data_IF_036712889119
#
_entry.id   IF_036712889119
#
_cell.length_a   1.000
_cell.length_b   1.000
_cell.length_c   1.000
_cell.angle_alpha   90.00
_cell.angle_beta   90.00
_cell.angle_gamma   90.00
#
_symmetry.space_group_name_H-M   'P 1'
#
loop_
_entity.id
_entity.type
_entity.pdbx_description
1 polymer ?
#
# COMPACT_ATOMS: atom_id res chain seq x y z
N UNK A 1 -36.33 -21.12 -47.89
CA UNK A 1 -35.53 -21.01 -46.46
C UNK A 1 -34.07 -20.79 -47.01
N UNK A 2 -33.91 -19.47 -46.71
CA UNK A 2 -32.42 -19.34 -47.39
C UNK A 2 -31.58 -18.75 -45.38
N UNK A 3 -30.59 -19.83 -45.45
CA UNK A 3 -29.81 -19.71 -44.10
C UNK A 3 -28.81 -18.24 -44.26
N UNK A 4 -28.80 -17.72 -43.15
CA UNK A 4 -28.27 -16.28 -43.45
C UNK A 4 -26.71 -16.89 -42.85
N UNK A 5 -25.72 -16.61 -43.04
CA UNK A 5 -24.55 -16.69 -42.69
C UNK A 5 -24.02 -15.16 -41.38
N UNK A 6 -23.86 -15.20 -40.43
CA UNK A 6 -23.41 -13.88 -39.99
C UNK A 6 -21.64 -14.60 -40.42
N UNK A 7 -20.88 -13.05 -40.37
CA UNK A 7 -19.41 -12.76 -41.19
C UNK A 7 -18.87 -13.30 -39.70
N UNK A 8 -17.84 -13.83 -39.83
CA UNK A 8 -17.02 -14.49 -38.84
C UNK A 8 -15.99 -13.19 -38.64
N UNK A 9 -16.15 -12.03 -39.41
CA UNK A 9 -15.52 -10.65 -38.77
C UNK A 9 -15.49 -10.16 -37.57
N UNK A 10 -16.72 -10.09 -37.14
CA UNK A 10 -17.01 -9.35 -35.38
C UNK A 10 -16.12 -9.95 -34.27
N UNK A 11 -15.92 -11.24 -34.62
CA UNK A 11 -15.65 -11.86 -33.30
C UNK A 11 -13.55 -11.85 -33.26
N UNK A 12 -13.28 -11.64 -34.18
CA UNK A 12 -11.79 -11.30 -34.67
C UNK A 12 -11.27 -9.35 -34.43
N UNK A 13 -12.41 -8.33 -34.79
CA UNK A 13 -12.65 -7.33 -34.25
C UNK A 13 -12.77 -6.62 -32.37
N UNK A 14 -13.17 -7.75 -32.13
CA UNK A 14 -13.21 -7.81 -30.36
C UNK A 14 -11.85 -8.35 -29.48
N UNK A 15 -11.42 -9.53 -30.50
CA UNK A 15 -10.51 -9.86 -30.10
C UNK A 15 -9.18 -9.07 -30.21
N UNK A 16 -8.81 -7.96 -31.33
CA UNK A 16 -8.05 -7.33 -31.68
C UNK A 16 -8.00 -5.83 -30.63
N UNK A 17 -9.48 -5.65 -30.60
CA UNK A 17 -9.68 -4.26 -29.53
C UNK A 17 -9.70 -4.69 -28.07
N UNK A 18 -9.83 -5.86 -27.64
CA UNK A 18 -9.59 -6.02 -26.64
C UNK A 18 -8.02 -6.53 -26.01
N UNK A 19 -7.22 -6.52 -27.13
CA UNK A 19 -5.48 -6.73 -27.08
C UNK A 19 -5.35 -5.34 -26.87
N UNK A 20 -5.95 -4.89 -27.58
CA UNK A 20 -5.27 -3.30 -27.74
C UNK A 20 -5.64 -2.60 -26.78
N UNK A 21 -6.70 -2.82 -26.01
CA UNK A 21 -6.86 -2.24 -24.63
C UNK A 21 -5.63 -2.46 -23.57
N UNK A 22 -5.71 -3.95 -23.43
CA UNK A 22 -4.73 -3.97 -22.85
C UNK A 22 -3.43 -4.11 -23.20
N UNK A 23 -3.08 -3.62 -24.27
CA UNK A 23 -1.69 -3.10 -25.32
C UNK A 23 -1.58 -1.50 -24.68
N UNK A 24 -2.69 -0.64 -24.71
CA UNK A 24 -3.35 0.58 -24.00
C UNK A 24 -2.77 0.76 -22.83
N UNK A 25 -3.25 -0.22 -22.12
CA UNK A 25 -3.50 -0.49 -20.24
C UNK A 25 -1.61 -0.37 -20.18
N UNK A 26 -1.20 -1.59 -20.86
CA UNK A 26 0.62 -1.80 -20.90
C UNK A 26 1.25 -0.42 -21.18
N UNK A 27 1.00 -0.06 -22.52
CA UNK A 27 1.79 1.07 -22.96
C UNK A 27 0.71 2.63 -22.25
N UNK A 28 0.07 2.59 -21.67
CA UNK A 28 0.07 4.30 -20.69
C UNK A 28 0.98 3.74 -19.68
N UNK A 29 1.31 2.67 -18.56
CA UNK A 29 2.50 2.82 -17.72
C UNK A 29 3.82 3.17 -17.87
N UNK A 30 3.86 2.95 -19.46
CA UNK A 30 5.11 3.32 -20.17
C UNK A 30 5.73 4.90 -20.15
N UNK A 31 4.93 5.72 -20.71
CA UNK A 31 4.83 6.70 -21.23
C UNK A 31 5.16 8.05 -19.90
N UNK A 32 5.24 7.55 -18.51
CA UNK A 32 5.65 8.28 -17.79
C UNK A 32 6.88 8.85 -17.14
N UNK A 33 7.99 8.01 -18.17
CA UNK A 33 9.65 7.94 -17.67
C UNK A 33 9.79 9.08 -18.46
N UNK A 34 10.04 10.25 -18.99
CA UNK A 34 10.82 11.27 -19.60
C UNK A 34 10.72 12.10 -19.16
N UNK A 35 10.55 12.58 -17.74
CA UNK A 35 10.91 14.42 -16.95
C UNK A 35 11.75 13.68 -15.97
N UNK A 36 12.94 12.96 -16.12
CA UNK A 36 14.41 13.32 -15.05
C UNK A 36 15.36 13.51 -15.51
N UNK A 37 15.96 14.64 -16.72
CA UNK A 37 17.25 14.42 -16.77
C UNK A 37 17.46 16.16 -17.17
N UNK A 38 18.14 16.55 -15.96
CA UNK A 38 18.63 17.70 -15.88
C UNK A 38 18.92 18.69 -14.68
N UNK A 39 19.70 18.55 -14.06
CA UNK A 39 20.51 19.56 -13.56
C UNK A 39 21.78 18.80 -12.63
N UNK A 40 23.00 18.90 -13.68
CA UNK A 40 24.17 18.77 -13.72
C UNK A 40 24.76 20.02 -13.16
N UNK A 41 25.40 19.76 -11.95
CA UNK A 41 27.22 20.34 -11.74
C UNK A 41 27.40 22.01 -11.81
N UNK A 42 27.86 22.39 -10.85
CA UNK A 42 29.25 22.75 -10.71
C UNK A 42 29.81 23.24 -9.07
N UNK A 43 31.38 22.58 -9.50
CA UNK A 43 31.88 22.78 -8.46
C UNK A 43 32.49 23.70 -7.91
N UNK A 44 33.49 23.89 -6.69
CA UNK A 44 34.15 24.87 -6.13
C UNK A 44 35.15 24.48 -4.96
N UNK A 45 36.16 23.90 -5.19
CA UNK A 45 37.14 23.87 -3.84
C UNK A 45 37.49 25.24 -3.66
N UNK A 46 37.89 25.08 -2.01
CA UNK A 46 38.48 25.88 -1.15
C UNK A 46 39.24 25.38 0.35
N UNK A 47 40.26 24.76 0.06
CA UNK A 47 40.75 24.54 0.86
C UNK A 47 41.17 25.91 1.86
N UNK A 48 41.28 26.20 3.41
CA UNK A 48 42.07 26.75 4.61
C UNK A 48 41.83 26.34 5.19
N UNK A 49 43.33 25.71 6.27
CA UNK A 49 43.05 25.64 7.96
C UNK A 49 43.62 26.94 7.90
N UNK A 50 44.09 27.33 9.14
CA UNK A 50 44.81 26.94 10.20
C UNK A 50 44.56 27.75 11.52
N UNK A 51 44.83 26.82 13.08
CA UNK A 51 45.63 27.61 14.18
C UNK A 51 45.33 27.44 15.25
N UNK A 52 46.02 26.92 16.28
CA UNK A 52 45.68 26.77 17.57
C UNK A 52 45.54 27.67 18.32
N UNK A 53 44.66 28.01 19.14
CA UNK A 53 44.75 28.88 20.28
C UNK A 53 44.56 27.63 21.66
N UNK A 54 45.18 28.09 22.72
CA UNK A 54 45.06 27.16 23.99
C UNK A 54 44.12 27.38 24.41
N UNK A 55 43.16 26.48 25.18
CA UNK A 55 41.73 26.30 26.38
C UNK A 55 42.56 26.84 27.66
N UNK A 56 41.42 27.50 28.54
CA UNK A 56 41.92 27.94 29.63
C UNK A 56 41.56 26.64 30.54
N UNK A 57 42.18 26.20 31.87
CA UNK A 57 41.64 25.14 32.72
C UNK A 57 40.42 25.61 32.96
N UNK A 58 39.10 24.50 33.12
CA UNK A 58 38.13 24.92 33.55
C UNK A 58 38.14 24.61 34.74
N UNK A 59 37.32 24.59 36.41
CA UNK A 59 37.21 25.04 37.52
C UNK A 59 36.43 23.66 37.69
N UNK A 60 36.16 22.54 37.94
CA UNK A 60 35.04 21.23 38.27
C UNK A 60 34.06 22.18 39.15
N UNK A 61 32.89 22.38 38.81
CA UNK A 61 32.05 22.84 40.17
C UNK A 61 31.87 21.43 40.37
N UNK A 62 30.97 20.77 41.39
CA UNK A 62 30.28 19.57 41.84
C UNK A 62 29.13 19.71 40.71
N UNK A 63 29.13 18.88 39.72
CA UNK A 63 27.70 18.73 39.65
C UNK A 63 26.16 18.25 40.35
N UNK A 64 25.40 18.88 40.65
CA UNK A 64 24.24 18.36 41.48
C UNK A 64 23.82 17.04 40.73
N UNK A 65 23.44 15.99 41.19
CA UNK A 65 22.88 14.83 40.64
C UNK A 65 21.66 14.42 40.18
N UNK A 66 21.93 14.68 38.73
CA UNK A 66 20.62 14.55 38.42
C UNK A 66 19.28 13.30 38.40
N UNK A 67 18.34 13.80 38.85
CA UNK A 67 17.43 13.02 39.20
C UNK A 67 17.26 11.83 38.22
N UNK A 68 17.74 10.40 38.79
CA UNK A 68 17.37 9.25 37.76
C UNK A 68 16.51 9.13 37.10
N UNK A 69 15.73 9.53 35.98
CA UNK A 69 14.41 9.38 35.74
C UNK A 69 13.85 7.43 36.27
N UNK A 70 12.27 7.90 36.97
CA UNK A 70 12.16 6.54 36.62
C UNK A 70 11.74 5.91 35.73
N UNK A 71 12.12 4.52 35.52
CA UNK A 71 12.31 4.36 33.76
C UNK A 71 10.56 4.17 33.63
N UNK A 72 9.85 4.52 33.16
CA UNK A 72 8.58 5.10 32.76
C UNK A 72 8.29 3.27 32.19
N UNK A 73 6.76 2.80 32.34
CA UNK A 73 6.11 1.44 32.02
C UNK A 73 6.14 1.57 30.08
N UNK A 74 6.78 1.48 30.13
CA UNK A 74 6.89 0.82 28.34
C UNK A 74 5.69 0.01 28.23
N UNK A 75 5.11 0.53 27.16
CA UNK A 75 3.85 -0.38 26.33
C UNK A 75 4.00 -1.75 26.30
N UNK A 76 3.51 -2.47 26.48
CA UNK A 76 3.50 -4.38 26.16
C UNK A 76 4.00 -4.15 24.35
N UNK A 77 4.62 -5.00 24.12
CA UNK A 77 4.62 -5.45 22.50
C UNK A 77 3.17 -5.88 21.91
N UNK A 78 2.63 -5.70 20.75
CA UNK A 78 0.94 -6.53 20.92
C UNK A 78 1.68 -7.71 20.40
N UNK A 79 0.58 -8.47 20.59
CA UNK A 79 0.66 -9.81 20.58
C UNK A 79 -0.48 -9.95 19.43
N UNK A 80 0.57 -10.49 18.61
CA UNK A 80 -0.18 -10.67 17.53
C UNK A 80 -0.18 -11.85 16.17
N UNK A 81 -1.25 -12.19 15.70
CA UNK A 81 -1.11 -13.09 14.70
C UNK A 81 -2.22 -12.75 13.28
N UNK A 82 -1.95 -13.25 12.56
CA UNK A 82 -2.25 -12.76 10.70
C UNK A 82 -4.16 -13.46 11.14
N UNK A 83 -4.56 -12.83 10.76
CA UNK A 83 -6.20 -12.58 10.61
C UNK A 83 -6.73 -12.37 8.83
N UNK A 84 -6.66 -13.46 7.95
CA UNK A 84 -7.33 -12.88 6.62
C UNK A 84 -8.63 -12.73 6.89
N UNK A 85 -9.27 -12.98 7.39
CA UNK A 85 -10.59 -12.53 7.45
C UNK A 85 -10.83 -11.19 7.83
N UNK A 86 -9.95 -9.94 8.65
CA UNK A 86 -10.04 -9.01 8.74
C UNK A 86 -10.01 -8.09 7.58
N UNK A 87 -10.96 -6.90 8.04
CA UNK A 87 -11.60 -6.07 6.85
C UNK A 87 -11.74 -4.69 7.56
N UNK A 88 -12.23 -3.91 6.59
CA UNK A 88 -12.09 -2.43 7.21
C UNK A 88 -13.49 -1.67 6.79
N UNK A 89 -14.41 -1.03 7.74
CA UNK A 89 -15.32 -0.49 6.82
C UNK A 89 -15.41 0.41 5.98
N UNK A 90 -14.40 1.06 5.24
CA UNK A 90 -14.11 1.72 3.79
C UNK A 90 -14.11 0.67 2.99
N UNK A 91 -13.13 -0.83 3.39
CA UNK A 91 -13.25 -2.06 2.29
C UNK A 91 -14.83 -2.39 2.38
N UNK A 92 -15.61 -2.65 3.40
CA UNK A 92 -16.79 -3.54 3.32
C UNK A 92 -17.99 -2.34 2.56
N UNK A 93 -17.77 -0.95 2.76
CA UNK A 93 -18.89 0.21 2.21
C UNK A 93 -18.36 -0.04 0.74
N UNK A 94 -17.46 -0.19 0.00
CA UNK A 94 -16.90 -0.31 -1.14
C UNK A 94 -17.43 -1.51 -1.61
N UNK A 95 -17.52 -2.64 -1.41
CA UNK A 95 -17.65 -3.62 -2.20
C UNK A 95 -18.65 -4.78 -1.72
N UNK A 96 -18.88 -3.86 -0.25
CA UNK A 96 -20.76 -4.64 0.06
C UNK A 96 -20.51 -5.90 0.76
N UNK A 97 -21.25 -6.23 1.69
CA UNK A 97 -21.14 -7.39 2.67
C UNK A 97 -21.34 -8.56 2.03
N UNK A 98 -21.96 -8.96 0.95
CA UNK A 98 -21.96 -10.10 0.38
C UNK A 98 -20.57 -10.77 -0.12
N UNK A 99 -20.35 -9.82 -0.99
CA UNK A 99 -18.45 -10.07 -1.59
C UNK A 99 -17.72 -10.10 -0.30
N UNK A 100 -17.60 -9.39 0.82
CA UNK A 100 -16.89 -9.71 2.04
C UNK A 100 -16.86 -11.17 2.35
N UNK A 101 -18.17 -11.07 2.54
CA UNK A 101 -18.94 -12.75 3.10
C UNK A 101 -18.00 -14.19 2.09
N UNK A 102 -18.24 -13.96 0.54
CA UNK A 102 -17.79 -14.18 -0.62
C UNK A 102 -16.07 -14.58 -0.22
N UNK A 103 -15.18 -13.49 0.18
CA UNK A 103 -13.63 -13.32 0.44
C UNK A 103 -13.46 -14.09 1.23
N UNK A 104 -14.31 -14.11 2.18
CA UNK A 104 -13.93 -15.35 3.42
C UNK A 104 -14.02 -16.67 2.98
N UNK A 105 -14.94 -17.15 2.12
CA UNK A 105 -14.90 -18.33 1.68
C UNK A 105 -13.65 -18.67 0.71
N UNK A 106 -13.78 -17.33 -0.13
CA UNK A 106 -12.56 -18.12 -1.01
C UNK A 106 -10.92 -17.96 -0.21
N UNK A 107 -10.75 -17.51 0.65
CA UNK A 107 -9.59 -17.52 1.57
C UNK A 107 -9.48 -18.57 2.04
N UNK A 108 -10.70 -18.73 2.90
CA UNK A 108 -10.70 -20.74 3.26
C UNK A 108 -10.54 -21.82 2.67
N UNK A 109 -10.98 -21.71 1.67
CA UNK A 109 -10.85 -22.68 0.42
C UNK A 109 -9.14 -22.31 -0.16
N UNK A 110 -8.84 -21.16 -0.36
CA UNK A 110 -7.40 -21.29 -0.98
C UNK A 110 -5.85 -21.72 0.47
N UNK A 111 -6.19 -21.28 1.85
CA UNK A 111 -5.73 -21.54 2.80
C UNK A 111 -6.12 -23.14 3.00
N UNK A 112 -6.54 -23.66 2.03
CA UNK A 112 -6.72 -25.71 2.08
C UNK A 112 -6.34 -25.96 1.51
N UNK A 113 -5.86 -25.24 -0.05
CA UNK A 113 -5.28 -26.32 -1.13
C UNK A 113 -6.16 -26.20 -2.29
N UNK A 114 -7.50 -25.88 -1.92
CA UNK A 114 -8.69 -26.10 -3.00
C UNK A 114 -8.24 -24.78 -4.17
N UNK A 115 -9.15 -25.11 -5.08
CA UNK A 115 -8.86 -24.07 -6.19
C UNK A 115 -10.60 -23.74 -6.92
N UNK A 116 -11.15 -23.61 -6.30
CA UNK A 116 -12.66 -23.61 -6.07
C UNK A 116 -13.74 -23.11 -4.97
N UNK A 117 -14.99 -21.94 -5.15
CA UNK A 117 -15.52 -22.10 -4.23
C UNK A 117 -16.98 -22.32 -4.58
N UNK A 118 -17.89 -22.61 -3.99
CA UNK A 118 -19.52 -22.28 -4.38
C UNK A 118 -19.95 -21.69 -3.21
N UNK A 119 -20.52 -20.31 -3.36
CA UNK A 119 -21.42 -19.77 -2.57
C UNK A 119 -22.65 -19.42 -2.08
N UNK A 120 -23.38 -20.11 -2.95
CA UNK A 120 -24.87 -20.66 -2.12
C UNK A 120 -25.82 -19.38 -1.94
N UNK A 121 -25.24 -18.38 -2.79
CA UNK A 121 -26.26 -17.41 -2.35
C UNK A 121 -27.78 -16.95 -3.53
N UNK A 122 -29.01 -16.37 -2.68
CA UNK A 122 -29.78 -16.59 -3.85
C UNK A 122 -29.75 -15.81 -5.05
N UNK A 123 -28.82 -14.82 -4.91
CA UNK A 123 -28.36 -13.68 -6.46
C UNK A 123 -26.71 -13.48 -6.08
N UNK A 124 -26.80 -13.18 -7.45
CA UNK A 124 -25.51 -12.17 -7.24
C UNK A 124 -25.66 -10.82 -8.47
N UNK A 125 -24.99 -9.80 -7.74
CA UNK A 125 -24.48 -8.58 -8.96
C UNK A 125 -24.09 -8.72 -9.91
N UNK A 126 -23.57 -7.84 -10.93
CA UNK A 126 -23.06 -8.01 -11.55
C UNK A 126 -21.77 -7.61 -11.43
N UNK A 127 -21.24 -6.68 -10.34
CA UNK A 127 -19.81 -6.87 -9.25
C UNK A 127 -19.55 -7.72 -8.57
N UNK A 128 -20.71 -8.74 -8.23
CA UNK A 128 -20.19 -9.44 -7.65
C UNK A 128 -18.65 -10.08 -7.26
N UNK A 129 -18.15 -11.09 -8.57
CA UNK A 129 -16.85 -11.48 -8.76
C UNK A 129 -16.22 -10.95 -8.73
N UNK A 130 -15.99 -9.54 -9.56
CA UNK A 130 -15.21 -8.38 -9.40
C UNK A 130 -14.64 -7.72 -7.70
N UNK A 131 -16.17 -7.46 -6.90
CA UNK A 131 -15.36 -7.16 -5.94
C UNK A 131 -15.15 -8.12 -5.18
N UNK A 132 -15.11 -9.05 -4.81
CA UNK A 132 -15.18 -10.14 -4.02
C UNK A 132 -13.53 -10.67 -4.03
N UNK A 133 -12.97 -10.70 -5.59
CA UNK A 133 -11.50 -11.06 -6.22
C UNK A 133 -10.88 -9.82 -5.37
N UNK A 134 -11.63 -8.62 -5.72
CA UNK A 134 -11.00 -7.20 -4.91
C UNK A 134 -10.50 -7.51 -3.56
N UNK A 135 -11.53 -7.75 -2.39
CA UNK A 135 -11.02 -8.25 -1.08
C UNK A 135 -10.24 -8.71 -1.00
N UNK A 136 -10.38 -9.92 -1.80
CA UNK A 136 -9.45 -11.41 -1.15
C UNK A 136 -8.35 -10.67 -1.64
N UNK A 137 -7.57 -10.27 -2.55
CA UNK A 137 -6.19 -9.68 -2.67
C UNK A 137 -5.82 -8.65 -1.69
N UNK A 138 -6.53 -8.11 -0.70
CA UNK A 138 -6.36 -7.11 0.07
C UNK A 138 -5.99 -8.19 1.53
N UNK A 139 -7.18 -8.86 1.87
CA UNK A 139 -7.24 -9.59 2.60
C UNK A 139 -5.99 -10.61 2.44
N UNK A 140 -5.99 -11.56 2.03
CA UNK A 140 -5.18 -12.35 1.66
C UNK A 140 -3.73 -11.98 0.67
N UNK A 141 -2.69 -11.27 0.97
CA UNK A 141 -1.93 -10.86 -0.08
C UNK A 141 -0.96 -12.16 -0.97
N UNK A 142 -1.04 -13.73 -0.41
CA UNK A 142 -0.67 -15.07 -0.58
C UNK A 142 -1.12 -15.33 -2.33
N UNK A 143 -2.71 -14.94 -1.48
CA UNK A 143 -3.85 -15.41 -2.99
C UNK A 143 -3.30 -14.34 -4.14
N UNK A 144 -2.98 -13.50 -3.76
CA UNK A 144 -2.49 -12.20 -5.21
C UNK A 144 -1.03 -12.73 -5.58
N UNK A 145 -0.72 -13.87 -5.35
CA UNK A 145 0.78 -14.05 -5.63
C UNK A 145 1.06 -15.51 -5.95
N UNK A 146 0.10 -16.54 -5.40
CA UNK A 146 -0.06 -17.68 -5.73
C UNK A 146 -1.84 -18.19 -6.15
N UNK A 147 -2.44 -17.21 -7.13
CA UNK A 147 -3.62 -17.82 -7.42
C UNK A 147 -3.68 -16.51 -8.60
N UNK A 148 -3.68 -17.57 -9.76
CA UNK A 148 -4.82 -16.97 -11.06
C UNK A 148 -5.98 -16.77 -10.94
N UNK A 149 -6.94 -15.91 -11.05
CA UNK A 149 -8.38 -15.73 -10.57
C UNK A 149 -8.95 -14.58 -11.38
N UNK A 150 -9.87 -15.00 -12.61
CA UNK A 150 -10.39 -13.66 -13.64
C UNK A 150 -11.50 -13.99 -12.85
N UNK A 151 -11.82 -12.34 -12.53
CA UNK A 151 -13.39 -12.38 -11.67
C UNK A 151 -14.19 -12.97 -13.26
N UNK A 152 -14.02 -12.15 -13.96
CA UNK A 152 -14.95 -12.59 -15.45
C UNK A 152 -15.10 -13.55 -15.86
N UNK A 153 -14.53 -14.27 -16.40
CA UNK A 153 -14.10 -15.49 -16.85
C UNK A 153 -14.44 -17.08 -15.97
N UNK A 154 -13.99 -16.47 -14.28
CA UNK A 154 -13.66 -17.79 -13.57
C UNK A 154 -14.90 -17.93 -12.63
N UNK A 155 -15.77 -16.90 -12.44
CA UNK A 155 -17.16 -16.97 -11.94
C UNK A 155 -18.28 -17.49 -12.61
N UNK A 156 -19.02 -18.20 -12.34
CA UNK A 156 -20.30 -18.97 -12.73
C UNK A 156 -21.64 -18.19 -12.21
N UNK A 157 -22.12 -17.47 -12.22
CA UNK A 157 -23.33 -16.67 -11.71
C UNK A 157 -24.46 -17.74 -11.48
N UNK A 158 -24.92 -18.78 -12.68
CA UNK A 158 -25.53 -20.17 -12.67
C UNK A 158 -25.69 -20.88 -11.88
N UNK A 159 -24.37 -21.50 -11.35
CA UNK A 159 -23.93 -22.39 -10.04
C UNK A 159 -23.31 -21.68 -8.60
N UNK A 160 -23.20 -20.34 -8.77
CA UNK A 160 -22.03 -19.38 -7.82
C UNK A 160 -20.89 -19.88 -7.29
N UNK A 161 -20.35 -20.69 -8.58
CA UNK A 161 -18.67 -20.92 -8.32
C UNK A 161 -17.49 -20.09 -8.84
N UNK A 162 -16.99 -19.74 -8.23
CA UNK A 162 -15.33 -19.47 -8.48
C UNK A 162 -14.65 -20.50 -8.63
N UNK A 163 -13.74 -20.21 -9.26
CA UNK A 163 -12.65 -20.96 -9.73
C UNK A 163 -11.02 -19.70 -9.66
N UNK A 164 -10.22 -20.76 -9.64
CA UNK A 164 -8.79 -20.05 -9.86
C UNK A 164 -7.37 -20.81 -10.07
N UNK A 165 -6.41 -21.00 -10.33
CA UNK A 165 -5.50 -21.72 -10.65
C UNK A 165 -4.30 -21.53 -9.74
N UNK A 166 -3.57 -22.83 -8.92
CA UNK A 166 -2.25 -21.97 -8.30
C UNK A 166 -1.63 -21.96 -9.50
N UNK A 167 -0.49 -20.73 -9.36
CA UNK A 167 0.41 -20.65 -10.09
C UNK A 167 1.79 -19.97 -8.81
N UNK A 168 3.11 -19.46 -9.55
CA UNK A 168 4.48 -19.30 -9.40
C UNK A 168 4.37 -20.35 -7.50
N UNK A 169 3.73 -21.51 -7.47
CA UNK A 169 4.31 -22.61 -6.32
C UNK A 169 3.71 -23.89 -6.96
N UNK A 170 4.70 -24.71 -6.58
CA UNK A 170 4.07 -25.98 -6.93
C UNK A 170 3.22 -26.60 -5.25
N UNK A 171 1.89 -27.12 -5.89
CA UNK A 171 0.57 -27.36 -5.24
C UNK A 171 1.15 -28.03 -3.66
N UNK A 172 2.56 -28.63 -3.55
CA UNK A 172 2.76 -29.07 -1.99
C UNK A 172 4.40 -28.18 -1.28
N UNK A 173 4.50 -27.16 -2.22
CA UNK A 173 5.06 -25.89 -1.19
C UNK A 173 3.90 -24.71 -0.93
N UNK A 174 3.20 -24.80 -1.19
CA UNK A 174 1.95 -23.34 -0.44
C UNK A 174 2.05 -23.05 0.81
N UNK A 175 1.84 -24.11 1.11
CA UNK A 175 1.96 -24.09 3.04
C UNK A 175 3.62 -23.22 3.60
N UNK A 176 4.71 -23.98 2.86
CA UNK A 176 5.51 -22.79 3.15
C UNK A 176 5.68 -21.45 2.52
N UNK A 177 5.04 -21.36 1.74
CA UNK A 177 4.57 -19.67 1.17
C UNK A 177 4.02 -19.24 2.15
N UNK A 178 2.59 -19.33 2.50
CA UNK A 178 2.13 -19.21 3.78
C UNK A 178 2.61 -18.58 4.71
N UNK A 179 3.50 -19.54 5.77
CA UNK A 179 4.10 -19.58 6.49
C UNK A 179 4.77 -18.70 6.55
N UNK A 180 5.90 -18.50 5.08
CA UNK A 180 6.78 -17.19 5.19
C UNK A 180 5.93 -16.46 5.34
N UNK A 181 4.86 -15.85 4.84
CA UNK A 181 4.40 -14.55 4.69
C UNK A 181 3.78 -14.41 6.24
N UNK A 182 3.36 -15.58 6.83
CA UNK A 182 2.84 -15.16 8.47
C UNK A 182 3.94 -14.41 9.50
N UNK A 183 4.47 -14.91 9.17
CA UNK A 183 6.24 -14.88 9.84
C UNK A 183 6.42 -13.55 9.46
N UNK A 184 6.76 -12.95 8.38
CA UNK A 184 7.09 -11.59 7.34
C UNK A 184 5.99 -10.83 8.29
N UNK A 185 4.59 -10.77 8.11
CA UNK A 185 3.46 -10.57 8.83
C UNK A 185 3.77 -10.39 10.45
N UNK A 186 4.00 -11.07 11.48
CA UNK A 186 4.53 -11.16 12.34
C UNK A 186 5.39 -10.02 12.42
N UNK A 187 6.31 -10.19 11.88
CA UNK A 187 7.76 -9.17 12.04
C UNK A 187 7.48 -7.32 12.10
N UNK A 188 6.36 -7.35 10.73
CA UNK A 188 6.34 -5.98 10.28
C UNK A 188 5.21 -5.57 11.78
N UNK A 189 4.55 -6.65 11.99
CA UNK A 189 3.45 -5.78 13.54
C UNK A 189 4.16 -5.65 14.53
N UNK A 190 4.96 -6.41 14.84
CA UNK A 190 6.07 -6.39 15.94
C UNK A 190 6.60 -5.14 16.17
N UNK A 191 6.35 -3.90 15.35
CA UNK A 191 6.85 -2.48 15.92
C UNK A 191 6.05 -2.00 16.90
N UNK A 192 4.66 -2.36 16.98
CA UNK A 192 3.68 -1.95 17.76
C UNK A 192 3.54 -2.16 18.92
N UNK A 193 2.80 -1.59 19.95
CA UNK A 193 2.42 -1.58 21.43
C UNK A 193 1.50 -2.03 21.51
N UNK A 194 1.04 -2.18 22.58
CA UNK A 194 -0.62 -2.19 23.25
C UNK A 194 -0.55 -0.98 23.74
N UNK A 195 -2.00 -0.81 23.09
CA UNK A 195 -2.71 0.71 23.32
C UNK A 195 -2.15 1.50 22.89
N UNK A 196 -1.34 1.43 21.70
CA UNK A 196 -0.75 2.42 20.90
C UNK A 196 -2.17 2.83 19.87
N UNK A 197 -2.54 4.13 19.41
CA UNK A 197 -3.68 4.62 18.97
C UNK A 197 -3.40 4.36 17.03
N UNK A 198 -4.14 5.07 16.62
CA UNK A 198 -4.30 4.74 14.80
C UNK A 198 -3.62 5.32 14.72
N UNK A 199 -2.96 6.38 14.81
CA UNK A 199 -2.03 7.49 13.82
C UNK A 199 -0.57 7.03 14.55
N UNK A 200 -0.40 6.26 15.85
CA UNK A 200 1.06 5.70 16.07
C UNK A 200 0.89 4.68 15.48
N UNK A 201 0.28 3.75 15.68
CA UNK A 201 0.41 2.21 14.58
C UNK A 201 0.23 2.44 13.12
N UNK A 202 -0.15 3.77 12.46
CA UNK A 202 0.28 3.74 11.21
C UNK A 202 1.88 4.32 10.92
N UNK A 203 1.85 5.12 11.03
CA UNK A 203 3.10 5.98 10.98
C UNK A 203 4.34 4.54 11.35
N UNK A 204 4.34 3.95 12.36
CA UNK A 204 5.50 3.01 12.63
C UNK A 204 5.38 1.88 11.56
N UNK A 205 4.15 1.53 10.98
CA UNK A 205 4.27 0.53 9.80
C UNK A 205 4.19 1.02 8.55
N UNK A 206 4.21 2.32 8.08
CA UNK A 206 4.37 3.17 6.78
C UNK A 206 5.78 3.28 7.15
N UNK A 207 6.12 3.55 7.81
CA UNK A 207 7.66 3.83 7.97
C UNK A 207 8.77 2.35 7.59
N UNK A 208 7.84 1.46 8.57
CA UNK A 208 8.69 0.11 8.43
C UNK A 208 8.56 -0.14 7.04
N UNK A 209 7.45 0.14 5.90
CA UNK A 209 7.21 -0.40 4.82
C UNK A 209 8.03 0.29 3.88
N UNK A 210 8.13 1.75 3.87
CA UNK A 210 8.64 2.87 2.74
C UNK A 210 10.52 2.51 3.25
N UNK A 211 10.83 2.36 4.09
CA UNK A 211 12.13 2.00 4.51
C UNK A 211 12.56 0.12 4.10
N UNK A 212 11.84 -0.32 3.87
CA UNK A 212 11.88 -1.97 3.84
C UNK A 212 12.20 -2.39 2.58
N UNK A 213 11.28 -1.82 1.63
CA UNK A 213 10.67 -1.85 0.19
C UNK A 213 11.47 -1.22 -0.61
N UNK A 214 11.62 -1.82 -1.91
CA UNK A 214 11.95 -0.77 -3.15
C UNK A 214 11.40 -1.02 -4.15
N UNK A 215 11.10 0.16 -4.90
CA UNK A 215 10.49 -0.52 -6.39
C UNK A 215 11.24 -1.22 -7.02
N UNK A 216 10.10 -1.63 -8.07
CA UNK A 216 10.58 -2.51 -8.99
C UNK A 216 10.31 -2.20 -10.20
N UNK A 217 11.78 -1.60 -10.86
CA UNK A 217 11.69 -0.59 -12.20
C UNK A 217 11.77 -1.68 -13.09
N UNK A 218 11.92 -3.19 -12.78
CA UNK A 218 12.09 -4.04 -14.27
C UNK A 218 10.48 -4.71 -14.42
N UNK A 219 9.66 -4.76 -13.43
CA UNK A 219 8.15 -5.25 -13.63
C UNK A 219 7.77 -3.96 -14.16
N UNK A 220 8.13 -2.93 -14.22
CA UNK A 220 6.85 -1.63 -14.35
C UNK A 220 7.58 -1.23 -15.44
N UNK A 221 8.67 -0.94 -15.76
CA UNK A 221 9.42 -0.74 -17.18
C UNK A 221 9.09 -1.86 -18.15
N UNK A 222 9.21 -3.09 -18.15
CA UNK A 222 9.62 -4.23 -18.97
C UNK A 222 8.78 -5.11 -18.49
N UNK A 223 7.12 -4.85 -18.94
CA UNK A 223 6.23 -6.22 -18.04
C UNK A 223 6.41 -7.08 -19.08
N UNK A 224 6.64 -6.81 -20.81
CA UNK A 224 6.82 -7.66 -21.32
C UNK A 224 7.67 -8.58 -21.25
N UNK A 225 8.78 -8.97 -20.99
CA UNK A 225 10.15 -9.45 -20.44
C UNK A 225 9.61 -10.56 -19.45
N UNK A 226 8.48 -10.43 -18.74
CA UNK A 226 7.69 -11.43 -17.58
C UNK A 226 6.84 -12.25 -18.56
N UNK A 227 6.61 -13.33 -17.60
CA UNK A 227 5.59 -14.07 -17.71
C UNK A 227 4.01 -13.76 -16.76
N UNK A 228 3.21 -14.25 -17.48
CA UNK A 228 1.65 -13.63 -16.77
C UNK A 228 1.86 -13.83 -15.15
N UNK A 229 2.52 -14.93 -14.85
CA UNK A 229 2.86 -15.65 -13.93
C UNK A 229 3.80 -14.65 -13.03
N UNK A 230 4.95 -14.87 -13.50
CA UNK A 230 5.93 -13.74 -12.52
C UNK A 230 5.56 -11.94 -12.64
N UNK A 231 4.58 -11.60 -13.46
CA UNK A 231 3.97 -10.30 -13.84
C UNK A 231 3.52 -10.11 -12.06
N UNK A 232 2.10 -10.91 -11.95
CA UNK A 232 1.27 -11.50 -10.90
C UNK A 232 2.27 -11.50 -9.98
N UNK A 233 3.09 -12.30 -9.43
CA UNK A 233 3.97 -12.46 -8.52
C UNK A 233 5.02 -10.67 -7.87
N UNK A 234 5.64 -10.08 -9.12
CA UNK A 234 6.15 -9.08 -8.48
C UNK A 234 5.36 -8.38 -8.35
N UNK A 235 4.64 -8.25 -8.63
CA UNK A 235 3.30 -7.01 -8.86
C UNK A 235 2.11 -7.21 -7.25
N UNK A 236 2.59 -8.30 -6.30
CA UNK A 236 1.70 -8.35 -5.16
C UNK A 236 2.17 -7.45 -4.00
N UNK A 237 0.84 -8.27 -2.93
CA UNK A 237 1.31 -7.34 -1.76
C UNK A 237 2.49 -7.95 -1.20
N UNK A 238 2.45 -9.69 -1.87
CA UNK A 238 3.27 -11.08 -1.20
C UNK A 238 4.83 -10.61 -1.29
N UNK A 239 4.56 -10.55 -2.65
CA UNK A 239 6.19 -9.68 -3.02
C UNK A 239 7.26 -8.09 -2.38
N UNK A 240 6.30 -7.32 -2.05
CA UNK A 240 6.68 -6.23 -1.21
C UNK A 240 7.14 -6.72 0.14
N UNK A 241 6.01 -7.35 0.90
CA UNK A 241 6.47 -7.86 2.22
C UNK A 241 7.09 -9.16 2.52
N UNK A 242 7.61 -9.89 1.23
CA UNK A 242 8.41 -10.88 1.65
C UNK A 242 9.59 -10.78 0.87
N UNK A 243 9.50 -10.12 -0.33
CA UNK A 243 11.35 -10.15 -0.98
C UNK A 243 11.44 -8.46 -0.75
N UNK A 244 10.53 -7.85 -0.30
CA UNK A 244 10.95 -6.36 -0.30
C UNK A 244 10.90 -5.48 -1.92
N UNK A 245 10.31 -6.03 -2.91
CA UNK A 245 9.97 -5.28 -4.28
C UNK A 245 8.25 -5.61 -4.53
N UNK A 246 7.94 -4.08 -5.23
CA UNK A 246 7.37 -4.10 -5.72
C UNK A 246 6.93 -2.67 -6.35
N UNK A 247 5.64 -2.61 -7.10
CA UNK A 247 5.64 -1.27 -7.76
C UNK A 247 4.18 -0.53 -6.67
N UNK A 248 3.85 0.44 -7.36
CA UNK A 248 2.63 1.41 -6.46
C UNK A 248 1.87 0.80 -6.21
N UNK A 249 0.86 -0.53 -7.04
CA UNK A 249 -0.44 -1.28 -6.71
C UNK A 249 -0.08 -1.97 -5.79
N UNK A 250 1.49 -2.94 -5.63
CA UNK A 250 2.03 -3.75 -4.43
C UNK A 250 2.74 -3.21 -3.23
N UNK A 251 2.50 -1.99 -3.26
CA UNK A 251 2.89 -0.92 -1.71
C UNK A 251 1.27 -0.58 -1.33
N UNK A 252 0.51 -0.02 -2.36
CA UNK A 252 -1.03 -0.01 -1.91
C UNK A 252 -1.76 -0.72 -1.16
N UNK A 253 -1.66 -2.23 -1.83
CA UNK A 253 -2.32 -3.46 -1.25
C UNK A 253 -1.82 -4.15 -0.14
N UNK A 254 -0.39 -3.64 -0.03
CA UNK A 254 0.69 -4.08 1.50
C UNK A 254 0.14 -3.04 2.46
N UNK A 255 0.02 -1.44 2.01
CA UNK A 255 -0.38 -0.67 3.32
C UNK A 255 -1.98 -1.02 3.58
N UNK A 256 -2.77 -1.66 2.77
CA UNK A 256 -3.78 -1.85 2.49
C UNK A 256 -4.58 -3.09 3.97
N UNK A 257 -3.07 -4.07 4.15
CA UNK A 257 -3.58 -5.05 4.70
C UNK A 257 -2.73 -4.86 5.89
N UNK A 258 -1.77 -4.29 5.70
CA UNK A 258 -1.36 -3.79 7.37
C UNK A 258 -1.64 -3.12 7.89
N UNK A 259 -2.80 -2.21 7.66
CA UNK A 259 -3.57 -1.08 8.26
C UNK A 259 -4.95 -2.22 8.78
N UNK A 260 -5.66 -3.16 8.04
CA UNK A 260 -6.32 -3.83 8.55
C UNK A 260 -6.45 -4.53 9.50
N UNK A 261 -5.16 -5.37 9.41
CA UNK A 261 -4.19 -5.94 10.24
C UNK A 261 -4.16 -5.01 12.15
N UNK A 262 -3.83 -4.25 11.17
CA UNK A 262 -3.46 -3.52 12.74
C UNK A 262 -5.13 -2.08 13.22
N UNK A 263 -5.87 -2.63 13.08
CA UNK A 263 -7.58 -1.89 13.15
C UNK A 263 -7.35 -0.87 12.69
N UNK A 264 -7.00 -0.20 11.37
CA UNK A 264 -7.12 1.06 11.25
C UNK A 264 -7.81 1.01 9.16
N UNK A 265 -8.57 1.92 9.58
CA UNK A 265 -9.75 1.97 8.07
C UNK A 265 -9.13 2.71 6.99
N UNK A 266 -8.52 1.78 5.81
CA UNK A 266 -7.74 2.01 4.69
C UNK A 266 -8.31 1.28 3.83
N UNK A 267 -8.12 2.03 2.59
CA UNK A 267 -8.39 1.17 1.28
C UNK A 267 -7.26 2.18 0.13
N UNK A 268 -7.05 1.42 -1.16
CA UNK A 268 -6.74 1.76 -1.99
C UNK A 268 -7.14 2.64 -2.95
N UNK A 269 -6.77 3.44 -3.59
CA UNK A 269 -6.80 4.50 -4.41
C UNK A 269 -6.40 5.06 -5.60
N UNK A 270 -6.32 4.38 -6.99
CA UNK A 270 -6.04 4.81 -7.85
C UNK A 270 -6.49 6.07 -8.54
N UNK A 271 -5.72 6.62 -9.57
CA UNK A 271 -5.67 7.82 -10.88
C UNK A 271 -5.29 7.45 -11.97
N UNK A 272 -5.88 7.10 -12.55
CA UNK A 272 -5.41 6.60 -14.26
C UNK A 272 -6.25 7.60 -15.58
N UNK A 273 -5.25 8.01 -15.54
CA UNK A 273 -5.57 9.33 -16.64
C UNK A 273 -4.95 9.29 -18.07
N UNK A 274 -4.51 10.24 -19.32
CA UNK A 274 -3.44 10.48 -19.97
C UNK A 274 -2.06 10.87 -19.28
N UNK A 275 -1.92 11.22 -18.35
CA UNK A 275 -0.69 11.76 -17.59
C UNK A 275 -0.02 10.80 -16.70
N UNK A 276 -0.71 10.13 -16.14
CA UNK A 276 -0.65 9.12 -15.20
C UNK A 276 -1.23 8.03 -14.83
N UNK A 277 -0.57 6.55 -14.19
CA UNK A 277 -1.01 5.79 -13.96
C UNK A 277 -0.72 5.28 -12.58
N UNK A 278 -1.35 5.30 -11.50
CA UNK A 278 -0.48 5.64 -9.95
C UNK A 278 -2.03 4.50 -9.06
N UNK A 279 -1.27 4.37 -7.83
CA UNK A 279 -1.98 3.47 -7.14
C UNK A 279 -1.56 3.96 -5.62
N UNK A 280 -1.97 4.47 -4.50
CA UNK A 280 -1.91 4.91 -3.39
C UNK A 280 -3.18 4.43 -2.23
N UNK A 281 -2.83 4.99 -1.10
CA UNK A 281 -3.95 4.63 -0.02
C UNK A 281 -5.02 5.84 0.54
N UNK A 282 -6.11 5.71 1.22
CA UNK A 282 -7.13 6.35 2.00
C UNK A 282 -6.79 5.98 3.15
N UNK A 283 -6.33 6.73 4.01
CA UNK A 283 -6.77 6.55 5.54
C UNK A 283 -7.49 6.81 6.44
N UNK A 284 -8.24 6.18 7.24
CA UNK A 284 -8.76 7.34 8.33
C UNK A 284 -8.22 7.03 9.83
N UNK A 285 -7.84 8.26 10.17
CA UNK A 285 -6.77 8.21 11.44
C UNK A 285 -7.64 9.64 12.61
N UNK A 286 -8.10 8.86 13.80
CA UNK A 286 -8.20 9.64 14.81
C UNK A 286 -9.50 10.83 14.42
N UNK A 287 -10.41 9.78 13.09
CA UNK A 287 -11.29 10.32 12.72
C UNK A 287 -11.48 11.21 11.46
N UNK A 288 -10.60 11.73 11.12
CA UNK A 288 -10.26 12.29 9.69
C UNK A 288 -9.77 11.44 8.82
N UNK A 289 -9.59 12.20 7.59
CA UNK A 289 -9.31 10.91 6.32
C UNK A 289 -8.25 11.68 5.62
N UNK A 290 -6.97 11.00 5.15
CA UNK A 290 -5.84 11.30 4.16
C UNK A 290 -5.73 10.63 3.50
N UNK A 291 -4.38 11.26 2.47
CA UNK A 291 -3.48 9.86 1.63
C UNK A 291 -2.53 10.23 2.30
N UNK A 292 -2.16 8.60 1.89
CA UNK A 292 -0.55 8.41 2.35
C UNK A 292 0.00 7.39 0.64
N UNK A 293 0.97 7.70 0.51
CA UNK A 293 1.67 7.28 -0.90
C UNK A 293 2.77 6.75 -0.68
N UNK A 294 3.13 5.42 -0.30
CA UNK A 294 4.38 4.23 0.40
C UNK A 294 5.41 4.61 -0.43
N UNK A 295 5.11 3.89 -2.17
CA UNK A 295 5.65 4.22 -3.28
C UNK A 295 6.83 5.35 -3.40
N UNK A 296 5.95 6.66 -3.37
CA UNK A 296 6.60 7.85 -3.36
C UNK A 296 7.95 8.05 -2.13
N UNK A 297 7.52 7.06 -1.21
CA UNK A 297 7.92 7.81 0.36
C UNK A 297 9.56 6.47 0.08
N UNK A 298 9.68 5.39 -0.69
CA UNK A 298 10.49 4.47 -0.88
C UNK A 298 11.56 5.28 -0.49
N UNK A 299 12.79 4.22 0.48
CA UNK A 299 14.07 5.04 1.11
C UNK A 299 13.72 5.47 2.35
N UNK A 300 12.41 5.34 3.04
CA UNK A 300 11.75 5.66 4.14
C UNK A 300 11.64 7.45 4.73
N UNK A 301 11.24 7.63 3.35
CA UNK A 301 10.97 9.65 3.62
C UNK A 301 9.42 9.67 3.82
N UNK A 302 8.89 10.88 4.64
CA UNK A 302 7.56 10.98 5.06
C UNK A 302 6.65 12.35 4.11
N UNK A 303 7.41 12.34 3.13
CA UNK A 303 7.37 13.35 2.20
C UNK A 303 5.60 13.62 1.58
N UNK A 304 4.80 11.81 1.39
CA UNK A 304 3.23 11.92 1.56
C UNK A 304 2.56 10.74 2.12
N UNK A 305 3.61 11.10 3.16
CA UNK A 305 2.25 10.76 4.49
C UNK A 305 1.11 11.66 4.96
N UNK A 306 -0.15 11.32 5.28
CA UNK A 306 -1.18 12.32 5.63
C UNK A 306 -1.70 13.42 4.98
N UNK A 307 -1.14 13.41 3.34
CA UNK A 307 -1.95 14.39 2.45
C UNK A 307 -3.04 14.59 2.86
N UNK A 308 -3.45 15.92 2.63
CA UNK A 308 -5.21 16.59 2.05
C UNK A 308 -5.34 16.02 1.11
N UNK A 309 -6.44 16.40 0.12
CA UNK A 309 -6.74 16.21 -1.47
C UNK A 309 -6.17 17.11 -1.86
N UNK A 310 -5.76 18.52 -1.90
CA UNK A 310 -5.38 19.33 -2.32
C UNK A 310 -3.84 19.02 -2.64
N UNK A 311 -3.43 18.83 -1.27
CA UNK A 311 -1.71 18.28 -1.24
C UNK A 311 -1.17 17.24 -2.50
N UNK A 312 -2.39 16.42 -2.25
CA UNK A 312 -2.63 14.81 -2.93
C UNK A 312 -2.18 15.38 -4.51
N UNK A 313 -2.80 16.20 -5.25
CA UNK A 313 -2.94 16.99 -6.65
C UNK A 313 -2.06 17.69 -7.16
N UNK A 314 -1.55 18.44 -5.82
CA UNK A 314 -0.50 19.63 -6.14
C UNK A 314 1.07 18.90 -6.92
N UNK A 315 1.67 19.07 -7.67
CA UNK A 315 2.64 18.30 -7.86
C UNK A 315 3.05 16.97 -8.31
N UNK A 316 1.96 16.74 -8.21
CA UNK A 316 1.83 15.41 -8.72
C UNK A 316 1.34 14.74 -9.83
N UNK A 317 2.19 15.20 -10.96
CA UNK A 317 2.87 14.85 -12.50
C UNK A 317 1.11 14.33 -13.09
N UNK A 318 0.41 15.02 -12.45
CA UNK A 318 -0.96 14.74 -13.34
C UNK A 318 -2.02 14.25 -12.41
N UNK A 319 -2.17 13.68 -11.26
CA UNK A 319 -3.24 13.44 -10.35
C UNK A 319 -4.20 14.47 -10.39
N UNK A 320 -5.28 13.89 -10.50
CA UNK A 320 -6.53 15.11 -10.73
C UNK A 320 -7.80 14.62 -9.86
N UNK A 321 -8.25 15.49 -8.70
CA UNK A 321 -9.52 14.92 -8.06
C UNK A 321 -10.65 13.74 -8.83
N UNK A 322 -10.98 14.56 -9.74
CA UNK A 322 -12.24 14.33 -10.65
C UNK A 322 -11.34 12.65 -11.07
N UNK A 323 -10.16 12.19 -10.92
CA UNK A 323 -9.70 11.06 -11.88
C UNK A 323 -9.53 10.12 -10.36
N UNK A 324 -9.58 9.98 -9.51
CA UNK A 324 -9.24 9.60 -8.35
C UNK A 324 -10.87 8.37 -8.25
N UNK A 325 -10.47 7.11 -8.12
CA UNK A 325 -11.37 6.10 -7.76
C UNK A 325 -10.45 5.00 -6.82
N UNK A 326 -11.36 4.17 -6.43
CA UNK A 326 -11.31 3.18 -5.71
C UNK A 326 -12.30 2.17 -6.15
N UNK A 327 -11.93 1.01 -6.43
CA UNK A 327 -12.97 0.36 -8.24
C UNK A 327 -13.75 1.39 -9.29
N UNK A 328 -14.87 1.67 -8.67
CA UNK A 328 -15.51 2.45 -10.08
C UNK A 328 -16.05 3.97 -9.27
N UNK A 329 -15.74 3.71 -7.53
CA UNK A 329 -16.26 4.37 -6.85
C UNK A 329 -15.34 5.97 -6.68
N UNK A 330 -15.53 7.07 -6.60
CA UNK A 330 -15.07 8.35 -5.89
C UNK A 330 -14.85 8.24 -4.77
N UNK A 331 -13.37 8.88 -4.26
CA UNK A 331 -13.41 8.66 -2.43
C UNK A 331 -14.75 9.71 -1.82
N UNK A 332 -15.09 11.20 -2.82
CA UNK A 332 -16.07 12.06 -2.62
C UNK A 332 -17.34 11.26 -2.11
N UNK A 333 -17.53 9.89 -2.90
CA UNK A 333 -18.70 9.49 -2.81
C UNK A 333 -18.74 8.30 -2.13
N UNK A 334 -17.38 7.57 -1.82
CA UNK A 334 -16.79 6.63 -0.87
C UNK A 334 -17.00 7.44 0.35
N UNK A 335 -17.11 8.43 0.99
CA UNK A 335 -16.54 9.19 1.88
C UNK A 335 -18.40 9.77 2.37
N UNK A 336 -19.28 9.90 1.45
CA UNK A 336 -20.19 10.46 2.05
C UNK A 336 -20.66 12.09 1.71
N UNK A 337 -19.48 12.24 0.93
CA UNK A 337 -19.33 13.77 0.77
C UNK A 337 -17.92 14.24 1.20
N UNK A 338 -17.25 13.63 2.65
CA UNK A 338 -16.49 14.10 2.91
C UNK A 338 -14.74 14.26 2.05
N UNK A 339 -14.65 15.28 1.81
CA UNK A 339 -12.99 15.39 1.38
C UNK A 339 -12.25 15.57 2.21
N UNK A 340 -10.66 14.66 2.18
CA UNK A 340 -9.56 14.87 2.88
C UNK A 340 -9.36 16.03 3.04
N UNK A 341 -9.30 17.08 4.14
CA UNK A 341 -8.78 18.54 3.84
C UNK A 341 -8.02 18.87 5.96
N UNK A 342 -8.24 17.68 6.59
CA UNK A 342 -7.39 18.16 8.14
C UNK A 342 -5.81 18.13 7.62
N UNK A 343 -5.16 19.30 8.40
CA UNK A 343 -3.69 20.14 7.73
C UNK A 343 -2.79 19.27 9.07
N UNK A 344 -3.18 18.08 10.01
CA UNK A 344 -2.53 17.78 10.95
C UNK A 344 -1.08 17.51 10.71
N UNK A 345 -0.98 16.95 9.29
CA UNK A 345 0.21 16.28 9.04
C UNK A 345 1.02 17.25 7.88
N UNK A 346 0.90 18.47 7.78
CA UNK A 346 1.21 19.26 6.97
C UNK A 346 2.50 19.65 7.77
N UNK A 347 2.97 19.76 8.49
CA UNK A 347 4.96 19.94 8.59
C UNK A 347 5.40 19.33 7.76
N UNK A 348 5.45 17.77 7.52
CA UNK A 348 5.85 17.44 6.77
C UNK A 348 6.42 17.68 5.65
N UNK A 349 5.21 18.24 4.97
CA UNK A 349 5.74 18.99 3.70
C UNK A 349 6.24 20.25 3.97
N UNK A 350 6.90 20.51 5.01
CA UNK A 350 7.53 21.62 5.59
C UNK A 350 9.61 20.77 5.52
N UNK A 351 9.14 20.30 5.78
CA UNK A 351 10.32 19.14 6.14
C UNK A 351 10.51 18.23 5.03
N UNK A 352 10.72 18.63 3.53
CA UNK A 352 10.62 17.33 2.39
C UNK A 352 11.74 17.11 2.46
N UNK A 353 12.35 15.98 2.36
CA UNK A 353 13.55 15.09 1.79
C UNK A 353 14.01 14.22 1.41
N UNK A 354 14.86 14.03 0.73
CA UNK A 354 15.24 12.92 -0.25
C UNK A 354 16.28 11.53 1.08
N UNK A 355 16.20 12.28 1.74
CA UNK A 355 17.01 11.02 3.63
C UNK A 355 16.25 10.62 3.79
N UNK A 356 16.58 9.44 4.42
CA UNK A 356 15.37 8.69 5.24
C UNK A 356 14.95 9.03 6.76
N UNK A 357 14.10 8.97 6.89
CA UNK A 357 13.58 9.58 8.00
C UNK A 357 13.23 8.63 9.73
N UNK A 358 13.67 8.63 10.28
CA UNK A 358 13.53 7.79 11.42
C UNK A 358 12.05 8.18 12.51
N UNK A 359 11.66 7.74 12.63
CA UNK A 359 10.07 7.88 13.36
C UNK A 359 10.15 7.13 14.67
N UNK A 360 10.03 7.59 15.92
CA UNK A 360 10.66 7.42 17.19
C UNK A 360 8.35 7.88 17.79
N UNK A 361 8.03 6.75 18.64
CA UNK A 361 6.82 7.67 19.41
C UNK A 361 6.75 7.60 20.61
N UNK A 362 7.10 8.89 21.39
CA UNK A 362 6.82 9.30 22.29
C UNK A 362 5.69 9.16 23.15
N UNK A 363 5.34 8.26 23.90
CA UNK A 363 4.05 7.66 24.00
C UNK A 363 3.77 8.14 25.48
N UNK A 364 4.86 8.87 25.72
CA UNK A 364 4.23 9.74 27.38
C UNK A 364 3.63 11.38 26.63
N UNK A 365 4.41 11.68 25.72
CA UNK A 365 3.84 13.19 25.37
C UNK A 365 2.62 13.21 24.29
N UNK A 366 2.64 11.43 24.25
CA UNK A 366 1.81 11.72 22.34
C UNK A 366 1.60 11.90 21.41
N UNK A 367 2.90 12.02 21.31
CA UNK A 367 3.63 12.58 19.80
C UNK A 367 4.60 11.68 19.12
N UNK A 368 4.67 12.04 17.32
CA UNK A 368 5.57 10.99 16.67
C UNK A 368 6.73 12.12 16.82
N UNK A 369 7.59 11.81 16.88
CA UNK A 369 9.47 12.66 16.55
C UNK A 369 9.96 12.00 15.32
N UNK A 370 10.23 13.14 14.29
CA UNK A 370 10.79 12.76 12.96
C UNK A 370 12.09 13.34 13.60
N UNK A 371 12.96 12.50 12.74
CA UNK A 371 14.91 12.63 12.91
C UNK A 371 14.91 12.91 11.07
N UNK A 372 15.46 13.59 11.09
CA UNK A 372 16.42 13.67 10.04
C UNK A 372 18.12 13.91 9.81
N UNK A 373 18.49 13.31 9.38
CA UNK A 373 19.92 13.91 9.83
C UNK A 373 20.32 14.31 11.34
N UNK A 374 21.12 15.10 11.47
CA UNK A 374 20.59 16.26 12.67
C UNK A 374 19.54 16.57 12.80
N UNK A 375 18.29 17.13 12.50
CA UNK A 375 16.82 17.69 12.72
C UNK A 375 16.37 17.15 13.19
N UNK A 376 15.69 17.07 14.26
CA UNK A 376 14.37 16.85 14.42
C UNK A 376 12.72 17.89 14.84
N UNK A 377 11.82 17.01 14.01
CA UNK A 377 10.75 17.86 14.43
C UNK A 377 9.37 16.97 15.12
N UNK A 378 8.32 17.42 15.73
CA UNK A 378 7.24 16.59 16.13
C UNK A 378 6.09 16.59 15.76
N UNK A 379 5.27 15.61 15.48
CA UNK A 379 3.13 15.99 15.49
C UNK A 379 3.07 15.47 16.59
N UNK A 380 1.84 16.14 17.25
CA UNK A 380 0.67 15.35 17.93
C UNK A 380 0.10 13.97 17.24
N UNK A 381 0.36 12.66 18.15
CA UNK A 381 -0.22 11.22 17.63
C UNK A 381 -1.61 11.51 18.40
N UNK A 382 -1.78 12.34 19.68
CA UNK A 382 -2.74 12.92 20.39
C UNK A 382 -4.30 13.71 19.79
N UNK A 383 -5.44 13.59 20.09
CA UNK A 383 -6.79 14.63 19.63
C UNK A 383 -6.51 15.53 20.34
#
# INVERSE_FOLDING_TARGET
MKKQHLPIECAENGRKAGRQVLLKLLIMIVCAATVFGLFGGCGGSGENNPTDAPTPAQTIRPTAAVPTETPMPTRAPLVYSPDYHKTTPLMTKLVGEQAIKAARMVIDAFLKGETSVKFGFDSYEPTFAMNTVFAVNRMCPPFTAFALCNDYRDFDASTGVLKWKIINVEPNELDEKLQKFEAVAIDFMSVLREGDNETERALLLYSRLTAYAQYDYEAYENPQNLTEDEYIYRTSAYSVMCDGMGICYSFAEAMTFLCAQADIDCIEVNCINDSIAHQWNLIKLDGEYYYCDATWDVGGTFNYFGMTTDERVKDSGGIKAEDMRSLSVSPEELLDGVVPSDTRFAVLREHVTSMPVTVEIDRVNDRAVFTVGNESYSISCGN
#
